data_IF_356206096543
#
_entry.id   IF_356206096543
#
_cell.length_a   1.000
_cell.length_b   1.000
_cell.length_c   1.000
_cell.angle_alpha   90.00
_cell.angle_beta   90.00
_cell.angle_gamma   90.00
#
_symmetry.space_group_name_H-M   'P 1'
#
loop_
_entity.id
_entity.type
_entity.pdbx_description
1 polymer ?
#
# COMPACT_ATOMS: atom_id res chain seq x y z
N UNK A 1 -56.86 17.02 -34.44
CA UNK A 1 -55.96 16.43 -33.14
C UNK A 1 -54.57 16.77 -33.68
N UNK A 2 -53.73 17.95 -32.24
CA UNK A 2 -52.80 18.21 -32.91
C UNK A 2 -52.07 18.19 -31.18
N UNK A 3 -51.10 17.59 -31.12
CA UNK A 3 -50.40 17.06 -29.92
C UNK A 3 -49.76 18.01 -29.33
N UNK A 4 -49.92 19.29 -28.57
CA UNK A 4 -48.87 19.39 -27.74
C UNK A 4 -47.41 18.98 -26.85
N UNK A 5 -46.22 19.44 -27.78
CA UNK A 5 -44.66 18.48 -27.15
C UNK A 5 -44.48 19.53 -26.41
N UNK A 6 -44.64 19.41 -24.50
CA UNK A 6 -44.16 19.64 -23.85
C UNK A 6 -42.72 19.35 -23.29
N UNK A 7 -41.77 20.04 -24.05
CA UNK A 7 -40.08 20.09 -23.05
C UNK A 7 -39.86 20.29 -21.82
N UNK A 8 -40.07 19.12 -20.72
CA UNK A 8 -39.17 19.38 -19.92
C UNK A 8 -37.84 19.46 -20.12
N UNK A 9 -37.71 20.57 -19.97
CA UNK A 9 -35.79 20.46 -19.54
C UNK A 9 -35.37 20.72 -18.11
N UNK A 10 -34.87 19.44 -18.01
CA UNK A 10 -34.28 18.93 -16.90
C UNK A 10 -33.09 19.24 -16.62
N UNK A 11 -33.42 20.27 -15.38
CA UNK A 11 -31.55 20.97 -14.48
C UNK A 11 -30.65 19.64 -14.28
N UNK A 12 -29.50 19.45 -15.04
CA UNK A 12 -28.50 18.65 -13.98
C UNK A 12 -27.76 19.32 -13.75
N UNK A 13 -27.89 19.14 -12.26
CA UNK A 13 -27.16 20.12 -11.15
C UNK A 13 -26.07 19.32 -11.17
N UNK A 14 -25.24 19.53 -12.02
CA UNK A 14 -23.87 19.40 -11.93
C UNK A 14 -22.71 19.50 -10.55
N UNK A 15 -22.88 18.83 -8.96
CA UNK A 15 -22.64 18.72 -8.40
C UNK A 15 -20.67 19.00 -8.56
N UNK A 16 -20.68 20.31 -8.55
CA UNK A 16 -19.35 19.97 -8.69
C UNK A 16 -18.06 20.00 -7.16
N UNK A 17 -17.36 19.04 -7.31
CA UNK A 17 -16.93 18.51 -5.92
C UNK A 17 -16.11 19.79 -5.38
N UNK A 18 -16.64 20.04 -4.21
CA UNK A 18 -15.65 21.17 -3.75
C UNK A 18 -14.51 21.04 -3.28
N UNK A 19 -13.54 21.66 -3.98
CA UNK A 19 -12.25 21.54 -3.47
C UNK A 19 -11.72 21.33 -2.26
N UNK A 20 -10.77 19.68 -1.81
CA UNK A 20 -10.52 19.93 -0.17
C UNK A 20 -9.97 21.00 0.47
N UNK A 21 -10.13 21.68 1.44
CA UNK A 21 -9.58 22.50 2.31
C UNK A 21 -8.52 22.69 2.46
N UNK A 22 -7.88 23.87 2.43
CA UNK A 22 -6.28 23.97 2.21
C UNK A 22 -5.27 23.49 3.14
N UNK A 23 -5.96 23.39 4.59
CA UNK A 23 -5.32 22.91 5.49
C UNK A 23 -6.22 21.57 6.47
N UNK A 24 -6.11 20.81 6.63
CA UNK A 24 -6.53 19.70 7.81
C UNK A 24 -5.84 19.08 8.77
N UNK A 25 -6.23 18.47 10.06
CA UNK A 25 -5.53 18.03 10.80
C UNK A 25 -6.44 17.29 11.74
N UNK A 26 -6.37 15.82 12.04
CA UNK A 26 -7.02 15.15 12.66
C UNK A 26 -6.41 15.32 14.35
N UNK A 27 -7.16 14.74 15.34
CA UNK A 27 -7.03 15.23 16.48
C UNK A 27 -6.80 13.76 17.38
N UNK A 28 -6.45 13.55 18.53
CA UNK A 28 -6.30 12.30 19.24
C UNK A 28 -5.69 11.52 18.44
N UNK A 29 -4.58 11.89 17.57
CA UNK A 29 -3.32 10.54 17.07
C UNK A 29 -2.72 9.95 18.72
N UNK A 30 -2.85 9.04 18.67
CA UNK A 30 -1.82 8.17 19.80
C UNK A 30 -0.29 7.88 19.12
N UNK A 31 0.32 8.45 19.42
CA UNK A 31 1.88 7.79 19.24
C UNK A 31 2.65 6.86 20.00
N UNK A 32 3.35 5.83 19.43
CA UNK A 32 4.11 5.42 20.46
C UNK A 32 5.61 5.06 19.64
N UNK A 33 6.91 5.43 20.21
CA UNK A 33 7.82 4.54 19.46
C UNK A 33 7.92 3.27 19.68
N UNK A 34 8.53 2.77 18.35
CA UNK A 34 8.67 1.41 17.77
C UNK A 34 9.64 0.37 18.26
N UNK A 35 9.39 -0.71 19.34
CA UNK A 35 10.25 -1.85 19.50
C UNK A 35 10.97 -2.07 18.08
N UNK A 36 11.57 -3.37 17.74
CA UNK A 36 12.38 -3.88 16.63
C UNK A 36 11.16 -4.65 15.75
N UNK A 37 11.04 -4.17 14.73
CA UNK A 37 10.16 -4.53 13.58
C UNK A 37 8.64 -4.37 13.97
N UNK A 38 8.62 -3.53 14.98
CA UNK A 38 6.88 -2.77 15.49
C UNK A 38 6.45 -1.86 14.44
N UNK A 39 6.77 -1.39 13.60
CA UNK A 39 5.83 -0.54 12.63
C UNK A 39 4.54 -0.89 12.45
N UNK A 40 4.09 -2.09 12.18
CA UNK A 40 2.75 -2.18 12.30
C UNK A 40 2.13 -1.83 13.07
N UNK A 41 2.08 -2.93 14.32
CA UNK A 41 1.91 -2.36 15.92
C UNK A 41 1.62 -1.52 16.31
N UNK A 42 2.93 -0.49 16.05
CA UNK A 42 2.70 1.11 16.58
C UNK A 42 1.69 1.84 15.60
N UNK A 43 1.69 1.38 14.19
CA UNK A 43 0.55 1.72 13.76
C UNK A 43 -1.01 1.31 13.60
N UNK A 44 -1.17 0.23 14.08
CA UNK A 44 -2.04 -0.45 14.40
C UNK A 44 -3.21 0.34 16.12
N UNK A 45 -2.09 0.61 16.54
CA UNK A 45 -2.54 1.22 17.84
C UNK A 45 -2.45 2.94 17.43
N UNK A 46 -1.83 3.40 16.62
CA UNK A 46 -2.10 4.44 15.77
C UNK A 46 -3.93 4.55 15.63
N UNK A 47 -3.97 3.65 14.53
CA UNK A 47 -5.51 4.14 14.08
C UNK A 47 -6.37 3.61 14.95
N UNK A 48 -6.64 2.49 15.47
CA UNK A 48 -7.14 1.99 17.05
C UNK A 48 -7.42 3.26 17.85
N UNK A 49 -6.40 3.40 18.20
CA UNK A 49 -7.08 4.89 19.42
C UNK A 49 -7.33 5.73 19.03
N UNK A 50 -7.76 6.60 17.45
CA UNK A 50 -8.22 7.01 16.56
C UNK A 50 -9.70 7.45 16.77
N UNK A 51 -9.95 5.79 16.28
CA UNK A 51 -11.61 5.43 16.76
C UNK A 51 -11.84 5.22 18.09
N UNK A 52 -10.63 5.45 19.41
CA UNK A 52 -11.04 5.14 20.54
C UNK A 52 -10.80 3.81 21.21
N UNK A 53 -10.00 2.65 20.79
CA UNK A 53 -9.61 1.56 20.92
C UNK A 53 -8.43 1.91 21.55
N UNK A 54 -8.40 1.24 22.48
CA UNK A 54 -7.00 1.22 23.17
C UNK A 54 -6.57 -0.35 23.09
N UNK A 55 -5.26 -0.27 22.45
CA UNK A 55 -4.43 -1.53 22.46
C UNK A 55 -2.65 -1.38 22.83
N UNK A 56 -2.23 -2.60 23.26
CA UNK A 56 -0.96 -1.73 23.24
C UNK A 56 0.14 -2.55 21.95
N UNK A 57 1.17 -2.43 22.15
CA UNK A 57 2.30 -2.57 20.61
C UNK A 57 2.69 -4.15 20.90
N UNK A 58 2.94 -4.75 22.44
CA UNK A 58 3.03 -6.14 22.73
C UNK A 58 1.87 -6.81 22.03
N UNK A 59 0.95 -6.43 22.71
CA UNK A 59 -0.35 -7.65 22.01
C UNK A 59 -0.64 -7.32 20.48
N UNK A 60 -0.55 -6.16 20.25
CA UNK A 60 -0.82 -5.85 18.51
C UNK A 60 0.81 -7.23 17.64
N UNK A 61 1.75 -7.15 18.25
CA UNK A 61 2.76 -7.52 17.85
C UNK A 61 2.48 -9.08 17.99
N UNK A 62 2.12 -9.59 19.55
CA UNK A 62 2.23 -10.97 19.13
C UNK A 62 0.81 -11.13 18.71
N UNK A 63 -0.32 -10.74 18.38
CA UNK A 63 -0.99 -11.04 17.53
C UNK A 63 -1.63 -10.78 15.63
N UNK A 64 0.08 -10.34 15.04
CA UNK A 64 -0.17 -10.02 13.63
C UNK A 64 1.04 -10.65 13.22
N UNK A 65 2.40 -11.01 14.43
CA UNK A 65 3.60 -11.49 13.77
C UNK A 65 3.36 -12.68 13.76
N UNK A 66 4.11 -14.03 12.85
CA UNK A 66 4.44 -14.94 12.90
C UNK A 66 5.09 -15.65 14.08
N UNK A 67 6.12 -15.09 14.48
CA UNK A 67 6.98 -15.35 15.33
C UNK A 67 7.68 -14.51 16.34
N UNK A 68 8.46 -14.31 17.17
CA UNK A 68 9.04 -13.12 17.86
C UNK A 68 10.47 -13.09 17.24
N UNK A 69 10.29 -11.82 17.02
CA UNK A 69 11.29 -11.68 15.85
C UNK A 69 11.23 -11.33 14.48
N UNK A 70 9.74 -11.61 13.95
CA UNK A 70 9.16 -11.37 12.18
C UNK A 70 9.72 -10.20 12.01
N UNK A 71 10.36 -9.97 11.05
CA UNK A 71 10.78 -8.41 10.56
C UNK A 71 9.65 -7.86 9.95
N UNK A 72 8.36 -8.39 9.45
CA UNK A 72 7.43 -7.94 8.88
C UNK A 72 5.79 -8.01 9.07
N UNK A 73 5.44 -7.34 8.57
CA UNK A 73 3.89 -7.34 9.07
C UNK A 73 3.59 -6.51 7.41
N UNK A 74 2.61 -7.24 6.72
CA UNK A 74 2.10 -7.06 5.89
C UNK A 74 0.98 -5.87 5.60
N UNK A 75 0.52 -4.91 4.98
CA UNK A 75 -0.60 -4.47 5.31
C UNK A 75 -2.10 -5.20 5.08
N UNK A 76 -2.26 -6.01 4.39
CA UNK A 76 -2.93 -7.07 4.41
C UNK A 76 -3.16 -7.54 6.34
N UNK A 77 -2.34 -8.18 7.19
CA UNK A 77 -2.17 -8.93 8.45
C UNK A 77 -2.54 -7.18 9.01
N UNK A 78 -2.15 -6.00 8.90
CA UNK A 78 -2.53 -5.07 9.42
C UNK A 78 -3.91 -4.76 9.48
N UNK A 79 -4.76 -5.13 7.90
CA UNK A 79 -5.71 -4.40 7.79
C UNK A 79 -6.79 -5.92 8.46
N UNK A 80 -6.19 -6.91 8.74
CA UNK A 80 -7.05 -7.70 9.20
C UNK A 80 -7.23 -8.24 10.93
N UNK A 81 -5.88 -7.16 11.41
CA UNK A 81 -6.12 -7.01 12.55
C UNK A 81 -6.93 -5.62 12.86
N UNK A 82 -6.71 -4.47 12.65
CA UNK A 82 -7.92 -3.68 12.44
C UNK A 82 -8.89 -4.19 12.38
N UNK A 83 -9.31 -5.08 11.52
CA UNK A 83 -10.27 -5.77 11.39
C UNK A 83 -11.03 -6.32 12.89
N UNK A 84 -10.34 -6.93 13.34
CA UNK A 84 -10.97 -7.80 14.92
C UNK A 84 -11.58 -6.41 16.08
N UNK A 85 -11.01 -5.08 15.68
CA UNK A 85 -11.89 -4.46 16.16
C UNK A 85 -12.86 -3.74 15.37
N UNK A 86 -13.57 -3.96 14.74
CA UNK A 86 -14.96 -3.83 13.67
C UNK A 86 -14.66 -2.56 12.62
N UNK A 87 -13.49 -2.14 12.33
CA UNK A 87 -12.87 -1.45 10.95
C UNK A 87 -13.27 -1.99 9.76
N UNK A 88 -13.75 -1.93 8.82
CA UNK A 88 -13.12 -1.80 7.51
C UNK A 88 -12.15 -1.31 7.13
N UNK A 89 -11.09 -2.13 5.96
CA UNK A 89 -10.23 -1.47 5.39
C UNK A 89 -10.04 -1.73 3.87
N UNK A 90 -9.61 -1.26 3.29
CA UNK A 90 -9.17 -0.85 1.69
C UNK A 90 -7.63 -0.27 1.68
N UNK A 91 -7.10 -1.26 0.39
CA UNK A 91 -5.71 -0.99 0.20
C UNK A 91 -5.95 -0.67 -1.29
N UNK A 92 -5.06 0.33 -1.38
CA UNK A 92 -4.81 0.48 -2.58
C UNK A 92 -3.61 1.33 -3.35
N UNK A 93 -3.17 1.07 -4.60
CA UNK A 93 -2.24 2.00 -5.21
C UNK A 93 -2.45 2.76 -5.94
N UNK A 94 -0.88 2.91 -6.45
CA UNK A 94 -0.76 4.34 -7.37
C UNK A 94 -1.63 5.57 -6.65
N UNK A 95 -1.42 6.12 -5.15
CA UNK A 95 -2.21 6.51 -4.32
C UNK A 95 -1.76 7.94 -4.54
N UNK A 96 -2.09 9.15 -4.31
CA UNK A 96 -1.38 10.66 -4.60
C UNK A 96 -1.45 11.60 -3.90
N UNK A 97 -0.77 12.37 -3.80
CA UNK A 97 -1.11 13.38 -2.44
C UNK A 97 -2.49 14.02 -2.41
N UNK A 98 -3.36 13.98 -3.45
CA UNK A 98 -4.52 14.46 -4.14
C UNK A 98 -5.44 13.72 -2.97
N UNK A 99 -5.38 12.24 -3.09
CA UNK A 99 -6.14 10.80 -2.27
C UNK A 99 -6.23 11.03 -0.95
N UNK A 100 -4.91 11.21 -0.66
CA UNK A 100 -4.07 11.68 0.76
C UNK A 100 -5.09 13.02 1.63
N UNK A 101 -5.32 13.72 0.78
CA UNK A 101 -5.91 15.32 1.38
C UNK A 101 -6.93 15.18 1.46
N UNK A 102 -7.98 14.28 -0.04
CA UNK A 102 -9.30 14.29 0.29
C UNK A 102 -10.03 12.70 1.31
N UNK A 103 -8.82 12.34 1.22
CA UNK A 103 -9.43 11.04 3.02
C UNK A 103 -8.99 11.92 4.27
N UNK A 104 -7.97 12.60 4.15
CA UNK A 104 -7.71 13.08 5.24
C UNK A 104 -8.46 14.27 5.93
N UNK A 105 -9.08 15.05 5.16
CA UNK A 105 -9.83 16.32 4.91
C UNK A 105 -11.60 15.61 5.50
N UNK A 106 -11.79 14.76 5.17
CA UNK A 106 -13.04 14.05 5.44
C UNK A 106 -12.98 13.35 6.81
N UNK A 107 -11.74 13.33 7.47
CA UNK A 107 -11.78 12.70 8.84
C UNK A 107 -10.88 11.35 9.11
N UNK A 108 -10.35 10.50 7.67
CA UNK A 108 -9.74 9.07 7.56
C UNK A 108 -8.32 9.37 8.10
N UNK A 109 -7.67 8.66 8.84
CA UNK A 109 -5.99 8.76 8.79
C UNK A 109 -5.80 8.04 7.89
N UNK A 110 -4.75 8.06 7.11
CA UNK A 110 -4.44 7.10 6.29
C UNK A 110 -2.97 6.59 6.09
N UNK A 111 -2.77 5.37 6.28
CA UNK A 111 -1.95 4.19 6.66
C UNK A 111 -0.91 4.51 5.01
N UNK A 112 0.43 4.69 5.02
CA UNK A 112 0.85 4.59 4.10
C UNK A 112 2.28 3.41 3.81
N UNK A 113 2.93 3.06 2.88
CA UNK A 113 3.85 1.99 3.06
C UNK A 113 5.32 2.86 2.44
N UNK A 114 6.36 3.03 2.90
CA UNK A 114 7.31 3.59 2.35
C UNK A 114 8.62 3.36 2.82
N UNK A 115 9.64 3.99 2.02
CA UNK A 115 10.91 3.60 2.35
C UNK A 115 11.42 4.22 4.01
N UNK A 116 12.32 4.12 4.54
CA UNK A 116 12.70 4.82 5.92
C UNK A 116 12.74 6.40 5.75
N UNK A 117 14.36 6.39 4.83
CA UNK A 117 14.51 7.82 4.32
C UNK A 117 15.38 7.55 2.92
N UNK A 118 15.56 8.42 2.24
CA UNK A 118 16.23 7.94 0.52
C UNK A 118 17.32 7.57 0.58
N UNK A 119 17.33 6.77 -0.66
CA UNK A 119 18.05 5.57 -0.73
C UNK A 119 18.20 4.25 0.59
N UNK A 120 17.43 3.89 1.92
CA UNK A 120 17.45 3.12 2.35
C UNK A 120 15.90 2.04 2.09
N UNK A 121 16.50 0.87 2.37
CA UNK A 121 15.58 -0.45 1.34
C UNK A 121 14.78 -1.13 2.83
N UNK A 122 14.37 -0.29 3.95
CA UNK A 122 13.59 -0.42 5.28
C UNK A 122 12.42 -0.11 4.74
N UNK A 123 11.53 -1.15 4.63
CA UNK A 123 10.24 -0.96 4.85
C UNK A 123 9.36 -0.07 6.32
N UNK A 124 8.91 0.49 5.80
CA UNK A 124 7.93 1.32 7.37
C UNK A 124 6.72 2.06 6.96
N UNK A 125 5.76 1.82 7.83
CA UNK A 125 4.26 2.16 8.14
C UNK A 125 4.40 3.47 8.09
N UNK A 126 3.81 4.28 7.94
CA UNK A 126 3.67 5.58 8.78
C UNK A 126 1.79 6.02 8.49
N UNK A 127 1.53 7.06 9.26
CA UNK A 127 0.04 7.50 9.21
C UNK A 127 -0.11 8.83 9.29
N UNK A 128 -0.66 9.07 7.91
CA UNK A 128 -1.03 10.59 7.53
C UNK A 128 -2.06 11.10 8.31
N UNK A 129 -2.43 12.13 9.46
CA UNK A 129 -3.26 12.67 9.75
C UNK A 129 -3.65 14.56 9.61
N UNK A 130 -2.61 14.60 8.84
CA UNK A 130 -3.11 16.09 8.42
C UNK A 130 -1.89 16.73 7.10
N UNK A 131 -2.29 17.53 6.87
CA UNK A 131 -1.58 18.27 5.53
C UNK A 131 -1.89 19.68 6.03
N UNK A 132 -0.74 20.65 5.38
CA UNK A 132 -0.72 22.11 5.15
C UNK A 132 0.36 22.92 4.08
N UNK A 133 0.41 23.90 3.60
CA UNK A 133 1.16 24.53 2.98
C UNK A 133 2.39 23.98 2.18
N UNK A 134 1.40 22.37 1.53
CA UNK A 134 2.17 21.62 0.74
C UNK A 134 2.61 20.91 1.10
N UNK A 135 3.04 20.02 2.52
CA UNK A 135 3.18 19.38 3.57
C UNK A 135 2.14 18.36 3.88
N UNK A 136 2.62 17.07 4.62
CA UNK A 136 1.62 16.19 4.72
C UNK A 136 2.09 16.19 6.32
N UNK A 137 1.75 15.86 7.32
CA UNK A 137 2.04 15.21 8.98
C UNK A 137 1.38 14.37 8.88
N UNK A 138 2.75 13.80 9.53
CA UNK A 138 2.32 12.18 10.10
C UNK A 138 3.08 11.62 11.07
N UNK A 139 2.52 10.71 12.02
CA UNK A 139 2.80 9.87 12.89
C UNK A 139 3.79 8.73 12.21
N UNK A 140 5.08 8.92 12.87
CA UNK A 140 6.40 8.05 12.35
C UNK A 140 6.84 7.10 13.42
N UNK A 141 6.40 5.77 13.72
CA UNK A 141 7.05 4.60 15.15
C UNK A 141 8.33 4.91 15.30
N UNK A 142 9.15 5.41 14.12
CA UNK A 142 10.68 5.50 14.94
C UNK A 142 10.51 7.37 14.89
N UNK A 143 10.28 8.49 14.44
CA UNK A 143 11.01 9.38 14.00
C UNK A 143 9.83 10.29 14.70
N UNK A 144 9.04 10.13 15.34
CA UNK A 144 7.90 10.95 16.14
C UNK A 144 6.43 10.82 15.78
N UNK A 145 5.84 11.65 16.56
CA UNK A 145 4.01 11.95 16.46
C UNK A 145 3.94 13.05 15.31
N UNK A 146 4.36 14.15 14.93
CA UNK A 146 4.70 14.93 14.09
C UNK A 146 5.61 15.02 13.07
N UNK A 147 6.12 14.24 12.22
CA UNK A 147 7.01 14.36 11.49
C UNK A 147 5.96 14.97 9.82
N UNK A 148 6.98 15.55 9.72
CA UNK A 148 6.76 16.78 8.23
C UNK A 148 7.25 16.30 7.13
N UNK A 149 6.74 16.00 6.22
CA UNK A 149 6.85 15.86 5.17
C UNK A 149 6.54 16.71 3.86
N UNK A 150 7.32 17.52 2.82
CA UNK A 150 6.79 17.95 1.37
C UNK A 150 6.16 16.77 0.86
N UNK A 151 5.19 17.43 -0.03
CA UNK A 151 4.43 16.67 -1.00
C UNK A 151 5.72 15.66 -1.78
N UNK A 152 6.36 16.18 -2.11
CA UNK A 152 7.76 15.46 -3.00
C UNK A 152 8.41 14.74 -2.44
N UNK A 153 8.97 14.88 -0.89
CA UNK A 153 9.38 14.21 -0.47
C UNK A 153 9.03 12.59 0.14
N UNK A 154 7.40 13.21 0.17
CA UNK A 154 6.41 11.69 0.86
C UNK A 154 6.41 11.21 -0.38
N UNK A 155 6.15 11.54 -2.04
CA UNK A 155 5.83 10.51 -3.17
C UNK A 155 7.25 9.94 -3.12
N UNK A 156 8.47 11.17 -3.23
CA UNK A 156 9.86 9.98 -3.23
C UNK A 156 9.74 8.81 -2.65
N UNK A 157 9.79 9.16 -1.24
CA UNK A 157 9.94 7.82 -0.50
C UNK A 157 8.69 6.46 -0.42
N UNK A 158 7.11 7.24 -1.26
CA UNK A 158 6.20 6.47 -1.43
C UNK A 158 6.23 5.51 -2.71
N UNK A 159 6.95 6.01 -3.48
CA UNK A 159 7.18 5.39 -4.77
C UNK A 159 7.98 4.09 -5.26
N UNK A 160 8.52 3.64 -3.49
CA UNK A 160 9.28 2.70 -3.25
C UNK A 160 8.28 1.31 -3.43
N UNK A 161 7.00 1.56 -2.80
CA UNK A 161 5.82 0.87 -2.77
C UNK A 161 4.73 1.10 -3.36
N UNK A 162 4.84 1.78 -4.73
CA UNK A 162 4.35 2.06 -6.06
C UNK A 162 2.88 2.78 -5.20
N UNK A 163 2.78 4.21 -4.54
CA UNK A 163 1.73 4.24 -3.60
C UNK A 163 0.77 3.75 -3.25
N UNK A 164 1.28 2.22 -2.71
CA UNK A 164 0.39 1.29 -1.52
C UNK A 164 -0.17 2.48 -0.28
N UNK A 165 -1.30 2.45 -0.26
CA UNK A 165 -2.25 3.25 1.31
C UNK A 165 -3.42 2.02 1.15
N UNK A 166 -3.75 2.27 2.76
CA UNK A 166 -4.65 1.64 3.58
C UNK A 166 -5.43 2.56 3.88
N UNK A 167 -6.53 2.66 4.25
CA UNK A 167 -7.60 3.37 5.07
C UNK A 167 -8.21 2.42 5.60
N UNK A 168 -8.18 2.52 6.82
CA UNK A 168 -9.66 1.92 7.87
C UNK A 168 -10.26 2.78 8.32
N UNK A 169 -11.85 2.50 8.57
CA UNK A 169 -12.90 2.88 8.76
C UNK A 169 -14.12 2.38 9.29
N UNK A 170 -14.65 3.34 10.28
CA UNK A 170 -15.71 1.97 10.65
C UNK A 170 -17.06 2.40 8.93
N UNK A 171 -17.63 0.60 9.40
CA UNK A 171 -18.51 0.62 8.03
C UNK A 171 -19.77 1.90 7.67
N UNK A 172 -19.90 2.00 9.12
CA UNK A 172 -21.14 3.19 8.36
C UNK A 172 -20.37 4.39 7.99
N UNK A 173 -19.69 4.80 7.61
CA UNK A 173 -18.95 5.94 6.50
C UNK A 173 -18.09 5.45 5.32
N UNK A 174 -18.27 4.40 5.15
CA UNK A 174 -17.86 3.58 3.70
C UNK A 174 -18.24 4.67 2.66
N UNK A 175 -19.17 5.19 2.58
CA UNK A 175 -19.31 5.84 1.35
C UNK A 175 -18.83 7.44 1.13
N UNK A 176 -18.41 7.83 2.48
CA UNK A 176 -17.50 8.64 2.39
C UNK A 176 -16.02 8.32 1.37
N UNK A 177 -15.78 7.33 1.92
CA UNK A 177 -14.29 6.82 1.71
C UNK A 177 -14.21 6.51 0.29
N UNK A 178 -15.52 5.64 -0.06
CA UNK A 178 -15.84 5.84 -1.70
C UNK A 178 -15.64 6.78 -2.57
N UNK A 179 -16.47 7.85 -2.04
CA UNK A 179 -16.25 9.15 -2.79
C UNK A 179 -15.23 9.94 -2.44
N UNK A 180 -14.52 9.74 -1.14
CA UNK A 180 -12.98 10.50 -1.70
C UNK A 180 -11.96 9.72 -2.65
N UNK A 181 -12.13 8.47 -2.39
CA UNK A 181 -11.18 7.95 -3.78
C UNK A 181 -11.84 7.88 -4.80
N UNK A 182 -13.20 8.26 -5.38
CA UNK A 182 -13.62 7.77 -6.84
C UNK A 182 -13.59 6.42 -6.99
N UNK A 183 -13.39 6.28 -9.05
CA UNK A 183 -13.30 4.71 -9.00
C UNK A 183 -12.13 3.64 -8.56
N UNK A 184 -11.27 4.58 -7.76
CA UNK A 184 -10.10 3.95 -7.10
C UNK A 184 -10.40 3.30 -6.06
N UNK A 185 -11.90 3.59 -5.68
CA UNK A 185 -12.59 2.49 -4.65
C UNK A 185 -12.49 1.15 -5.19
N UNK A 186 -12.71 0.74 -6.45
CA UNK A 186 -13.28 -0.78 -7.18
C UNK A 186 -11.67 -1.26 -7.09
N UNK A 187 -11.39 -2.18 -6.40
CA UNK A 187 -9.80 -2.96 -7.02
C UNK A 187 -9.31 -2.90 -8.21
N UNK A 188 -10.48 -3.46 -9.48
CA UNK A 188 -10.46 -3.84 -10.75
C UNK A 188 -9.75 -2.70 -11.58
N UNK A 189 -10.84 -1.16 -11.02
CA UNK A 189 -10.57 0.23 -11.32
C UNK A 189 -9.25 1.15 -11.08
N UNK A 190 -8.83 0.38 -9.94
CA UNK A 190 -7.32 0.87 -9.42
C UNK A 190 -6.13 0.12 -10.07
N UNK A 191 -6.66 -1.21 -10.00
CA UNK A 191 -5.34 -1.90 -10.58
C UNK A 191 -5.21 -1.15 -12.38
N UNK A 192 -6.03 -1.34 -13.01
CA UNK A 192 -6.26 -0.53 -14.27
C UNK A 192 -5.14 1.37 -14.30
N UNK A 193 -5.26 1.87 -13.03
CA UNK A 193 -5.05 3.36 -12.65
C UNK A 193 -3.44 2.92 -12.68
N UNK A 194 -3.03 1.98 -11.46
CA UNK A 194 -1.90 1.76 -11.44
C UNK A 194 -0.99 0.89 -12.24
N UNK A 195 -1.85 0.11 -13.43
CA UNK A 195 -0.96 -0.50 -14.49
C UNK A 195 -0.55 0.54 -15.61
N UNK A 196 -1.47 2.08 -16.01
CA UNK A 196 -1.66 3.09 -16.95
C UNK A 196 -0.07 3.93 -16.23
N UNK A 197 -0.48 4.38 -14.78
CA UNK A 197 0.90 4.90 -13.99
C UNK A 197 2.42 4.62 -13.92
N UNK A 198 2.20 2.80 -14.02
CA UNK A 198 3.79 2.67 -14.18
C UNK A 198 3.91 2.15 -15.24
N UNK A 199 3.12 2.31 -15.84
CA UNK A 199 3.52 2.25 -17.93
C UNK A 199 3.95 3.60 -18.34
N UNK A 200 3.70 5.01 -17.56
CA UNK A 200 4.04 5.97 -17.74
C UNK A 200 5.39 5.94 -16.69
N UNK A 201 5.40 5.60 -15.27
CA UNK A 201 6.69 5.92 -14.60
C UNK A 201 7.83 5.03 -15.41
N UNK A 202 7.51 3.96 -16.08
CA UNK A 202 8.70 3.11 -16.60
C UNK A 202 9.07 4.02 -18.12
N UNK A 203 8.01 4.82 -18.71
CA UNK A 203 8.58 5.50 -19.99
C UNK A 203 9.51 6.36 -19.26
N UNK A 204 9.27 6.63 -18.59
CA UNK A 204 9.69 8.52 -17.77
C UNK A 204 10.66 7.83 -17.36
N UNK A 205 11.26 6.51 -16.61
CA UNK A 205 12.43 6.39 -15.84
C UNK A 205 12.67 4.54 -16.12
N UNK A 206 13.37 4.32 -17.36
CA UNK A 206 13.33 3.13 -17.95
C UNK A 206 14.42 1.91 -17.08
N UNK A 207 15.55 2.74 -16.63
CA UNK A 207 16.35 2.17 -15.54
C UNK A 207 16.03 2.26 -14.33
N UNK A 208 14.72 2.41 -13.86
CA UNK A 208 14.32 2.30 -12.26
C UNK A 208 13.40 1.05 -11.73
N UNK A 209 13.99 -0.21 -11.49
CA UNK A 209 13.55 -1.14 -10.73
C UNK A 209 12.12 -1.06 -9.95
N UNK A 210 11.80 -0.07 -9.32
CA UNK A 210 10.72 0.56 -8.53
C UNK A 210 9.66 0.48 -9.28
N UNK A 211 9.46 1.30 -10.26
CA UNK A 211 8.65 1.67 -11.76
C UNK A 211 8.36 -0.01 -12.18
N UNK A 212 9.07 -0.88 -12.87
CA UNK A 212 8.78 -1.47 -13.20
C UNK A 212 8.26 -2.94 -12.24
N UNK A 213 8.95 -2.89 -11.05
CA UNK A 213 7.94 -3.66 -10.07
C UNK A 213 6.61 -3.12 -10.09
N UNK A 214 6.52 -2.13 -9.84
CA UNK A 214 5.01 -1.35 -10.06
C UNK A 214 4.00 -2.34 -10.96
N UNK A 215 4.34 -1.43 -12.15
CA UNK A 215 3.95 -2.20 -13.23
C UNK A 215 3.62 -3.73 -13.13
N UNK A 216 4.69 -4.50 -13.04
CA UNK A 216 4.41 -6.15 -12.88
C UNK A 216 3.46 -6.67 -11.95
N UNK A 217 3.44 -5.91 -10.84
CA UNK A 217 2.17 -6.18 -9.86
C UNK A 217 1.20 -5.97 -10.57
N UNK A 218 0.60 -4.47 -10.75
CA UNK A 218 -0.57 -4.55 -11.81
C UNK A 218 -0.89 -5.16 -12.83
N UNK A 219 0.41 -5.24 -13.84
CA UNK A 219 0.08 -6.46 -14.55
C UNK A 219 -0.52 -8.09 -14.29
N UNK A 220 0.16 -8.23 -12.98
CA UNK A 220 0.03 -10.04 -12.56
C UNK A 220 -1.50 -9.66 -11.94
N UNK A 221 -2.19 -8.80 -11.10
CA UNK A 221 -3.26 -8.47 -10.46
C UNK A 221 -4.12 -7.95 -11.49
N UNK A 222 -4.23 -7.80 -12.76
CA UNK A 222 -4.91 -7.77 -13.93
C UNK A 222 -5.25 -9.37 -14.54
N UNK A 223 -4.53 -10.22 -14.14
CA UNK A 223 -4.39 -11.71 -14.83
C UNK A 223 -3.35 -11.90 -15.77
N UNK A 224 -2.44 -10.91 -16.39
CA UNK A 224 -1.34 -11.30 -17.00
C UNK A 224 -0.19 -11.69 -16.37
N UNK A 225 -0.17 -13.21 -15.85
CA UNK A 225 1.13 -13.52 -14.74
C UNK A 225 2.63 -13.76 -15.96
N UNK A 226 1.92 -13.99 -17.27
CA UNK A 226 2.96 -14.35 -18.01
C UNK A 226 3.94 -12.93 -18.31
N UNK A 227 3.09 -11.77 -18.95
CA UNK A 227 3.71 -10.66 -18.78
C UNK A 227 3.71 -10.25 -17.70
N UNK A 228 3.88 -10.34 -16.79
CA UNK A 228 4.29 -9.94 -15.26
C UNK A 228 5.53 -10.44 -14.90
N UNK A 229 5.74 -11.37 -15.30
CA UNK A 229 6.92 -12.36 -15.03
C UNK A 229 8.02 -11.82 -15.61
N UNK A 230 8.07 -11.72 -17.28
CA UNK A 230 9.17 -10.68 -17.84
C UNK A 230 9.36 -9.56 -17.09
N UNK A 231 8.67 -8.85 -16.65
CA UNK A 231 8.30 -7.54 -16.02
C UNK A 231 9.34 -7.43 -14.64
N UNK A 232 8.72 -7.92 -13.82
CA UNK A 232 9.15 -8.56 -12.59
C UNK A 232 11.04 -8.71 -12.80
N UNK A 233 11.46 -9.46 -13.85
CA UNK A 233 12.82 -9.89 -13.98
C UNK A 233 13.24 -8.55 -14.65
N UNK A 234 12.78 -8.07 -15.49
CA UNK A 234 13.36 -6.41 -15.77
C UNK A 234 13.87 -5.70 -14.30
N UNK A 235 12.62 -5.77 -13.71
CA UNK A 235 12.79 -5.66 -12.16
C UNK A 235 14.73 -5.53 -11.37
N UNK A 236 13.98 -6.94 -11.52
CA UNK A 236 15.63 -7.60 -10.83
C UNK A 236 16.91 -7.34 -11.62
N UNK A 237 16.49 -7.22 -13.12
CA UNK A 237 18.24 -7.60 -13.73
C UNK A 237 18.05 -6.05 -13.73
N UNK A 238 17.65 -4.85 -13.48
CA UNK A 238 18.04 -3.50 -12.82
C UNK A 238 18.70 -3.49 -11.90
N UNK A 239 18.26 -4.38 -10.39
CA UNK A 239 18.90 -4.37 -9.09
C UNK A 239 17.69 -3.67 -8.28
N UNK A 240 17.37 -4.76 -7.84
CA UNK A 240 16.56 -4.77 -6.85
C UNK A 240 17.20 -5.46 -5.13
N UNK A 241 16.96 -4.99 -3.89
CA UNK A 241 18.04 -5.46 -2.93
C UNK A 241 17.38 -6.56 -2.53
N UNK A 242 18.25 -7.17 -1.97
CA UNK A 242 17.96 -8.98 -1.34
C UNK A 242 16.37 -9.09 -0.40
N UNK A 243 16.66 -7.72 0.40
CA UNK A 243 15.68 -7.33 1.63
C UNK A 243 14.00 -6.99 0.62
N UNK A 244 13.93 -6.67 -0.39
CA UNK A 244 12.86 -6.33 -1.13
C UNK A 244 12.13 -7.90 -1.81
N UNK A 245 12.91 -8.73 -1.57
CA UNK A 245 12.18 -10.27 -1.54
C UNK A 245 11.68 -10.46 -0.45
N UNK A 246 12.15 -10.31 0.93
CA UNK A 246 11.20 -10.40 2.28
C UNK A 246 10.33 -9.61 2.18
N UNK A 247 10.39 -8.53 1.57
CA UNK A 247 8.92 -7.71 1.92
C UNK A 247 8.10 -8.08 0.65
N UNK A 248 8.35 -7.99 -0.49
CA UNK A 248 7.33 -8.49 -1.69
C UNK A 248 7.32 -9.62 -2.52
N UNK A 249 6.81 -10.77 -2.50
CA UNK A 249 6.76 -11.93 -2.60
C UNK A 249 5.62 -12.01 -4.18
N UNK A 250 5.66 -10.52 -4.84
CA UNK A 250 4.72 -10.97 -6.06
C UNK A 250 5.38 -11.15 -7.16
N UNK A 251 6.75 -11.24 -7.25
CA UNK A 251 7.56 -11.95 -8.40
C UNK A 251 7.64 -13.31 -8.60
N UNK A 252 7.65 -13.84 -7.63
CA UNK A 252 7.47 -15.37 -6.96
C UNK A 252 6.20 -15.56 -7.27
N UNK A 253 5.27 -15.12 -7.38
CA UNK A 253 3.91 -15.44 -7.53
C UNK A 253 3.86 -15.55 -9.09
N UNK A 254 4.02 -14.80 -9.65
CA UNK A 254 4.56 -14.21 -11.33
C UNK A 254 5.21 -15.42 -11.92
N UNK A 255 6.35 -15.53 -11.24
CA UNK A 255 7.51 -16.60 -11.86
C UNK A 255 6.61 -17.59 -11.46
N UNK A 256 6.32 -18.24 -10.88
CA UNK A 256 5.62 -19.85 -10.78
C UNK A 256 3.94 -19.75 -11.33
N UNK A 257 3.44 -18.60 -11.08
CA UNK A 257 2.38 -18.92 -12.23
C UNK A 257 2.15 -19.47 -13.82
N UNK A 258 3.70 -18.19 -14.45
CA UNK A 258 4.19 -18.39 -15.64
C UNK A 258 5.01 -19.48 -15.95
N UNK A 259 5.18 -20.30 -15.31
CA UNK A 259 6.00 -21.71 -15.12
C UNK A 259 7.72 -21.83 -14.83
N UNK A 260 8.23 -20.40 -14.39
CA UNK A 260 9.46 -20.00 -14.81
C UNK A 260 10.06 -20.63 -13.13
N UNK A 261 9.60 -22.06 -12.96
CA UNK A 261 10.09 -22.50 -11.59
C UNK A 261 11.44 -22.48 -11.26
N UNK A 262 12.26 -22.58 -12.22
CA UNK A 262 13.70 -22.99 -11.78
C UNK A 262 14.25 -21.54 -11.55
N UNK A 263 13.96 -20.49 -11.91
CA UNK A 263 14.21 -19.07 -12.17
C UNK A 263 13.25 -18.89 -10.34
N UNK A 264 12.22 -19.18 -9.90
CA UNK A 264 11.48 -18.77 -8.80
C UNK A 264 12.69 -19.52 -7.42
N UNK A 265 13.04 -20.98 -7.85
CA UNK A 265 13.69 -21.43 -7.13
C UNK A 265 15.20 -20.92 -6.80
N UNK A 266 15.98 -20.67 -7.69
CA UNK A 266 16.65 -20.27 -7.39
C UNK A 266 16.72 -18.47 -6.63
N UNK A 267 15.94 -18.00 -7.26
CA UNK A 267 15.99 -16.42 -5.92
C UNK A 267 15.44 -16.59 -4.93
N UNK A 268 14.48 -17.87 -4.84
CA UNK A 268 13.89 -17.76 -3.57
C UNK A 268 15.02 -18.31 -2.39
N UNK A 269 16.03 -18.84 -2.84
CA UNK A 269 16.76 -19.91 -2.95
C UNK A 269 17.99 -18.79 -1.84
N UNK A 270 18.86 -17.66 -3.30
CA UNK A 270 19.53 -16.79 -2.80
C UNK A 270 19.06 -15.97 -1.13
N UNK A 271 17.30 -15.71 -1.84
CA UNK A 271 16.97 -15.09 -0.64
C UNK A 271 16.65 -15.72 0.65
N UNK A 272 16.44 -16.91 0.69
CA UNK A 272 16.93 -17.94 1.89
C UNK A 272 18.09 -18.01 2.79
N UNK A 273 19.02 -17.63 2.12
CA UNK A 273 20.38 -17.58 2.66
C UNK A 273 20.45 -16.17 3.78
N UNK A 274 19.59 -15.10 3.20
CA UNK A 274 19.40 -13.92 3.97
C UNK A 274 19.07 -13.98 4.84
N UNK A 275 17.19 -14.59 4.66
CA UNK A 275 15.85 -14.95 5.74
C UNK A 275 15.75 -16.12 5.62
N UNK A 276 16.48 -16.79 6.71
CA UNK A 276 15.82 -18.47 6.58
C UNK A 276 14.66 -18.98 7.05
N UNK A 277 13.94 -17.74 7.67
CA UNK A 277 12.78 -18.29 8.27
C UNK A 277 11.82 -17.58 8.02
N UNK A 278 12.30 -16.70 6.36
CA UNK A 278 10.85 -16.17 5.96
C UNK A 278 9.57 -17.78 5.32
N UNK A 279 8.92 -17.59 5.61
CA UNK A 279 7.47 -18.78 5.24
C UNK A 279 7.53 -18.53 3.96
N UNK A 280 6.94 -17.38 3.58
CA UNK A 280 6.51 -16.88 1.96
C UNK A 280 7.99 -17.71 1.32
N UNK A 281 9.13 -16.89 1.55
CA UNK A 281 10.44 -16.95 1.00
C UNK A 281 10.40 -19.55 0.58
N UNK A 282 9.94 -19.86 1.96
CA UNK A 282 10.14 -21.61 1.93
C UNK A 282 9.11 -21.45 0.89
N UNK A 283 7.50 -21.10 1.10
CA UNK A 283 6.48 -21.85 0.56
C UNK A 283 6.70 -21.58 -1.25
N UNK A 284 7.26 -20.59 -1.46
CA UNK A 284 7.53 -20.08 -3.08
C UNK A 284 8.42 -21.24 -3.51
N UNK A 285 9.70 -21.36 -2.50
CA UNK A 285 10.71 -22.26 -2.54
C UNK A 285 9.92 -23.84 -2.88
N UNK A 286 9.32 -24.18 -2.30
CA UNK A 286 8.88 -25.44 -1.95
C UNK A 286 7.38 -25.85 -3.21
N UNK A 287 6.87 -24.94 -3.67
CA UNK A 287 5.76 -24.71 -4.90
C UNK A 287 7.07 -25.11 -5.96
N UNK A 288 7.93 -24.44 -5.99
CA UNK A 288 8.70 -24.15 -7.50
C UNK A 288 9.34 -25.84 -7.63
N UNK A 289 10.04 -26.17 -6.07
CA UNK A 289 10.88 -27.52 -6.44
C UNK A 289 9.79 -28.61 -6.68
N UNK A 290 8.52 -28.40 -6.29
CA UNK A 290 7.39 -29.97 -6.26
C UNK A 290 7.38 -29.86 -7.77
N UNK A 291 7.23 -28.58 -8.63
CA UNK A 291 6.47 -28.21 -9.84
C UNK A 291 7.93 -28.62 -11.20
N UNK A 292 9.02 -29.27 -10.52
CA UNK A 292 10.28 -29.56 -10.81
C UNK A 292 10.51 -30.72 -10.90
N UNK A 293 9.50 -31.59 -9.85
CA UNK A 293 9.94 -33.17 -9.58
C UNK A 293 11.28 -33.28 -8.49
N UNK A 294 11.56 -32.55 -7.67
CA UNK A 294 12.30 -32.08 -6.44
C UNK A 294 11.39 -32.64 -5.58
#
# INVERSE_FOLDING_TARGET
MTFRLLLLAGLILNASAAAAPANASLKNIRHEYQGPDNCAPVTALTVLGYYGTRVTQTAAATAMKDYPGDPQVSSLELAAYLGRFGLRSVIRYAGTPEVLRELVSRGFPVVVQQRLKPGSNVAHFRTVYGYSGGSFLLSDPLRGPSLRLSSAEMTELWRFYNGEYLVAYPPAREAEVRAAMGDDFNATANWQNARRTGEQAVKARPGDPYAWWGLAKATLRLGDAEKAAYQFDQAVNLGVPTIYYLYRQEAFEAWTQAGWYTKTLQITGRALDAFPRSKELQKFSALAAQALGD
#
